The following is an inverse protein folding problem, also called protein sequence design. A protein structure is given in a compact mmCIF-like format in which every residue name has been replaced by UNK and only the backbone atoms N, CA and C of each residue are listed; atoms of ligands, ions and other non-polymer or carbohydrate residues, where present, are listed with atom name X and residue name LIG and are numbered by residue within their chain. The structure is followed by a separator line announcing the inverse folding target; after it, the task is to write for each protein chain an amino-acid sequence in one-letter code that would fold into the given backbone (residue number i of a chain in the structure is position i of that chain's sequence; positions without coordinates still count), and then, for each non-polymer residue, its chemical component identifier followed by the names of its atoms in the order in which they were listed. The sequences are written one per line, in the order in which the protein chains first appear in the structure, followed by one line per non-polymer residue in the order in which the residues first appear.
data_IF_040178155766
#
_entry.id   IF_040178155766
#
_cell.length_a   1.000
_cell.length_b   1.000
_cell.length_c   1.000
_cell.angle_alpha   90.00
_cell.angle_beta   90.00
_cell.angle_gamma   90.00
#
_symmetry.space_group_name_H-M   'P 1'
#
loop_
_entity.id
_entity.type
_entity.pdbx_description
1 polymer ?
#
# COMPACT_ATOMS: atom_id res chain seq x y z
N UNK A 1 -8.86 -66.24 29.37
CA UNK A 1 -8.94 -64.68 29.42
C UNK A 1 -8.10 -64.40 29.46
N UNK A 2 -8.28 -62.87 28.04
CA UNK A 2 -8.68 -61.48 28.25
C UNK A 2 -7.35 -60.69 29.29
N UNK A 3 -6.26 -60.25 28.36
CA UNK A 3 -6.60 -59.16 27.41
C UNK A 3 -5.27 -58.36 27.08
N UNK A 4 -4.84 -58.04 25.39
CA UNK A 4 -4.71 -56.44 25.60
C UNK A 4 -3.47 -56.45 26.08
N UNK A 5 -2.49 -55.29 24.89
CA UNK A 5 -2.63 -54.72 23.63
C UNK A 5 -1.17 -53.98 22.94
N UNK A 6 -1.36 -54.10 21.51
CA UNK A 6 -0.59 -53.66 21.00
C UNK A 6 -0.07 -52.04 21.26
N UNK A 7 1.16 -51.70 21.34
CA UNK A 7 1.82 -50.37 20.99
C UNK A 7 2.96 -50.21 19.94
N UNK A 8 2.47 -50.03 18.75
CA UNK A 8 3.42 -49.28 17.88
C UNK A 8 3.90 -48.11 18.07
N UNK A 9 5.29 -47.33 18.46
CA UNK A 9 5.37 -46.31 18.52
C UNK A 9 6.46 -45.59 17.14
N UNK A 10 6.04 -45.50 16.31
CA UNK A 10 6.40 -44.77 15.24
C UNK A 10 6.44 -43.11 15.02
N UNK A 11 6.95 -42.43 15.71
CA UNK A 11 7.24 -41.28 15.25
C UNK A 11 8.46 -40.82 14.60
N UNK A 12 8.25 -40.89 12.91
CA UNK A 12 8.76 -39.76 12.32
C UNK A 12 8.41 -38.66 12.03
N UNK A 13 9.55 -37.82 12.64
CA UNK A 13 9.70 -36.36 12.79
C UNK A 13 10.38 -36.07 11.53
N UNK A 14 9.84 -35.97 10.41
CA UNK A 14 9.70 -35.13 9.23
C UNK A 14 10.45 -33.58 9.58
N UNK A 15 11.94 -33.70 9.32
CA UNK A 15 13.10 -32.13 8.83
C UNK A 15 12.44 -31.80 7.88
N UNK A 16 11.48 -30.69 7.73
CA UNK A 16 10.85 -29.69 6.32
C UNK A 16 12.22 -28.64 6.77
N UNK A 17 12.76 -28.69 6.21
CA UNK A 17 13.34 -27.32 6.11
C UNK A 17 12.85 -26.02 5.82
N UNK A 18 12.69 -25.16 7.07
CA UNK A 18 12.47 -23.86 6.84
C UNK A 18 12.48 -23.35 5.60
N UNK A 19 12.01 -23.06 4.62
CA UNK A 19 12.45 -22.58 3.58
C UNK A 19 11.87 -20.81 3.82
N UNK A 20 13.04 -20.38 4.58
CA UNK A 20 13.01 -18.92 4.28
C UNK A 20 12.45 -18.08 3.39
N UNK A 21 11.27 -17.65 3.21
CA UNK A 21 10.41 -16.61 2.32
C UNK A 21 11.33 -15.65 1.78
N UNK A 22 12.82 -15.43 0.57
CA UNK A 22 13.65 -14.70 0.36
C UNK A 22 12.71 -13.37 -0.40
N UNK A 23 12.25 -12.35 0.25
CA UNK A 23 11.62 -11.59 -0.82
C UNK A 23 12.69 -11.08 -1.35
N UNK A 24 11.57 -11.20 -2.74
CA UNK A 24 12.25 -11.26 -4.08
C UNK A 24 12.79 -9.80 -4.48
N UNK A 25 14.22 -9.59 -4.30
CA UNK A 25 14.54 -8.49 -4.80
C UNK A 25 13.86 -7.58 -6.41
N UNK A 26 13.08 -6.50 -6.38
CA UNK A 26 13.63 -5.76 -8.00
C UNK A 26 14.15 -6.13 -8.43
N UNK A 27 13.48 -7.00 -9.91
CA UNK A 27 14.75 -7.02 -11.10
C UNK A 27 15.16 -6.21 -11.03
N UNK A 28 16.08 -5.99 -11.96
CA UNK A 28 17.39 -5.07 -12.30
C UNK A 28 16.43 -3.70 -12.99
N UNK A 29 15.78 -4.13 -13.79
CA UNK A 29 14.88 -3.86 -14.79
C UNK A 29 13.97 -2.75 -13.87
N UNK A 30 13.05 -3.20 -12.84
CA UNK A 30 12.30 -2.15 -12.11
C UNK A 30 12.92 -1.56 -11.02
N UNK A 31 14.26 -1.90 -10.71
CA UNK A 31 14.73 -0.94 -10.04
C UNK A 31 15.55 0.13 -10.75
N UNK A 32 16.05 -0.15 -11.73
CA UNK A 32 16.40 0.75 -12.93
C UNK A 32 14.85 2.00 -13.48
N UNK A 33 13.80 1.39 -13.93
CA UNK A 33 13.00 2.41 -13.99
C UNK A 33 12.43 3.16 -12.82
N UNK A 34 12.58 2.40 -11.78
CA UNK A 34 11.67 3.13 -10.17
C UNK A 34 12.92 4.37 -10.07
N UNK A 35 13.95 4.75 -10.09
CA UNK A 35 14.79 5.69 -10.04
C UNK A 35 15.05 6.42 -11.25
N UNK A 36 14.75 6.57 -12.30
CA UNK A 36 14.05 7.13 -13.47
C UNK A 36 13.62 8.73 -13.06
N UNK A 37 12.97 9.18 -14.09
CA UNK A 37 12.46 10.38 -14.41
C UNK A 37 11.62 10.23 -15.36
N UNK A 38 10.42 11.28 -15.66
CA UNK A 38 9.84 11.50 -16.42
C UNK A 38 8.10 10.72 -16.30
N UNK A 39 7.75 9.74 -17.56
CA UNK A 39 6.72 9.25 -17.64
C UNK A 39 6.86 7.69 -17.84
N UNK A 40 7.70 6.79 -17.40
CA UNK A 40 8.17 5.71 -17.80
C UNK A 40 7.30 4.84 -18.15
N UNK A 41 7.14 3.70 -18.85
CA UNK A 41 6.73 2.52 -18.70
C UNK A 41 6.68 1.82 -18.06
N UNK A 42 5.79 1.14 -17.02
CA UNK A 42 5.89 0.20 -16.06
C UNK A 42 5.63 -1.09 -16.39
N UNK A 43 6.74 -2.22 -16.37
CA UNK A 43 6.22 -3.31 -16.66
C UNK A 43 4.70 -4.01 -16.08
N UNK A 44 3.71 -4.35 -16.19
CA UNK A 44 2.18 -4.73 -15.49
C UNK A 44 1.82 -3.98 -14.86
N UNK A 45 2.20 -2.51 -15.60
CA UNK A 45 0.86 -1.11 -14.94
C UNK A 45 0.59 -0.60 -15.91
N UNK A 46 -0.83 -0.33 -15.63
CA UNK A 46 -1.52 0.58 -16.77
C UNK A 46 -1.18 1.51 -15.85
N UNK A 47 -0.73 2.90 -16.38
CA UNK A 47 0.00 3.88 -15.29
C UNK A 47 -0.68 4.98 -16.46
N UNK A 48 -1.27 6.11 -15.82
CA UNK A 48 -1.71 7.44 -16.62
C UNK A 48 -1.27 8.79 -15.79
N UNK A 49 0.01 9.11 -16.03
CA UNK A 49 0.79 10.28 -15.66
C UNK A 49 -0.12 11.29 -16.08
N UNK A 50 -0.48 12.23 -14.95
CA UNK A 50 -0.81 13.76 -14.74
C UNK A 50 0.36 14.96 -14.45
N UNK A 51 1.10 14.23 -13.85
CA UNK A 51 2.47 15.08 -13.80
C UNK A 51 3.61 13.73 -13.90
N UNK A 52 4.52 14.25 -14.26
CA UNK A 52 6.00 12.96 -14.60
C UNK A 52 6.48 12.88 -13.37
N UNK A 53 7.22 12.05 -13.44
CA UNK A 53 8.02 11.64 -12.19
C UNK A 53 9.41 13.07 -12.28
N UNK A 54 9.82 13.47 -11.15
CA UNK A 54 11.19 14.81 -11.47
C UNK A 54 12.25 13.52 -10.74
N UNK A 55 12.91 14.03 -9.74
CA UNK A 55 14.30 13.69 -8.81
C UNK A 55 13.65 13.17 -7.75
N UNK A 56 13.72 11.40 -7.84
CA UNK A 56 13.34 10.78 -6.56
C UNK A 56 13.80 11.46 -5.03
N UNK A 57 15.36 12.23 -4.86
CA UNK A 57 15.86 12.35 -3.29
C UNK A 57 15.30 13.47 -3.33
N UNK A 58 14.64 14.07 -4.28
CA UNK A 58 13.70 15.83 -3.31
C UNK A 58 12.44 15.21 -3.25
N UNK A 59 12.04 14.12 -3.08
CA UNK A 59 10.89 13.94 -2.33
C UNK A 59 10.96 13.61 -0.97
N UNK A 60 9.76 13.66 -0.58
CA UNK A 60 10.06 13.82 1.14
C UNK A 60 9.88 12.36 1.65
N UNK A 61 9.59 11.37 0.73
CA UNK A 61 8.41 10.35 1.23
C UNK A 61 9.65 9.13 1.97
N UNK A 62 9.04 8.88 3.24
CA UNK A 62 9.62 7.73 4.11
C UNK A 62 8.51 6.92 4.58
N UNK A 63 7.72 6.94 4.49
CA UNK A 63 6.16 5.90 4.65
C UNK A 63 5.49 5.93 3.04
N UNK A 64 4.64 4.64 3.13
CA UNK A 64 3.48 4.67 2.02
C UNK A 64 1.94 4.82 2.93
N UNK A 65 1.32 5.29 3.24
CA UNK A 65 -0.22 5.33 3.34
C UNK A 65 -1.12 4.92 2.44
N UNK A 66 -1.70 4.06 2.19
CA UNK A 66 -2.78 3.00 1.94
C UNK A 66 -4.02 3.40 2.40
N UNK A 67 -5.04 3.80 1.16
CA UNK A 67 -6.27 3.90 1.78
C UNK A 67 -7.54 3.49 0.83
N UNK A 68 -8.82 3.31 1.06
CA UNK A 68 -9.05 2.66 -0.10
C UNK A 68 -10.74 3.65 0.13
N UNK A 69 -11.35 4.13 -0.80
CA UNK A 69 -12.34 5.13 -0.96
C UNK A 69 -13.54 4.13 -1.30
N UNK A 70 -14.68 4.99 -0.31
CA UNK A 70 -16.43 4.11 -1.02
C UNK A 70 -16.47 4.97 -2.49
N UNK A 71 -16.14 5.07 -2.90
CA UNK A 71 -16.60 5.52 -4.67
C UNK A 71 -17.00 4.64 -5.74
N UNK A 72 -17.71 4.69 -6.19
CA UNK A 72 -18.43 4.12 -7.70
C UNK A 72 -16.88 4.40 -8.08
N UNK A 73 -16.74 3.24 -9.56
CA UNK A 73 -15.99 3.29 -10.67
C UNK A 73 -15.73 4.31 -11.40
N UNK A 74 -14.43 4.38 -11.56
CA UNK A 74 -14.60 6.24 -12.31
C UNK A 74 -14.07 6.90 -11.17
N UNK A 75 -14.08 7.01 -10.15
CA UNK A 75 -13.33 7.50 -9.07
C UNK A 75 -12.66 7.86 -8.62
N UNK A 76 -11.71 7.22 -8.76
CA UNK A 76 -10.04 7.23 -8.89
C UNK A 76 -9.87 8.25 -10.03
N UNK A 77 -10.27 8.28 -11.32
CA UNK A 77 -9.89 9.00 -12.33
C UNK A 77 -10.23 10.50 -12.09
N UNK A 78 -11.01 10.69 -11.52
CA UNK A 78 -12.05 11.93 -11.18
C UNK A 78 -11.10 12.74 -10.30
N UNK A 79 -10.95 11.65 -9.12
CA UNK A 79 -9.76 12.09 -7.82
C UNK A 79 -8.69 12.69 -8.17
N UNK A 80 -7.78 12.00 -9.01
CA UNK A 80 -6.53 12.36 -9.57
C UNK A 80 -6.81 13.58 -10.34
N UNK A 81 -7.89 13.73 -11.53
CA UNK A 81 -7.78 14.57 -12.44
C UNK A 81 -7.88 16.00 -11.27
N UNK A 82 -8.87 15.67 -10.22
CA UNK A 82 -9.23 16.98 -9.39
C UNK A 82 -8.21 17.33 -8.59
N UNK A 83 -7.05 16.37 -8.44
CA UNK A 83 -5.93 16.70 -7.20
C UNK A 83 -4.99 17.26 -8.37
N UNK A 84 -4.85 16.58 -9.55
CA UNK A 84 -3.51 17.18 -9.97
C UNK A 84 -4.13 18.94 -10.68
N UNK A 85 -5.35 19.19 -10.40
CA UNK A 85 -5.68 20.62 -10.95
C UNK A 85 -5.93 21.77 -9.66
N UNK A 86 -6.40 21.01 -8.47
CA UNK A 86 -5.51 21.60 -7.40
C UNK A 86 -4.56 20.80 -6.32
N UNK A 87 -3.35 20.48 -6.55
CA UNK A 87 -2.22 19.44 -5.62
C UNK A 87 -2.21 19.57 -4.31
N UNK A 88 -2.41 21.47 -3.55
CA UNK A 88 -3.03 20.87 -2.17
C UNK A 88 -4.26 20.69 -1.76
N UNK A 89 -5.35 20.50 -2.45
CA UNK A 89 -7.03 19.71 -1.95
C UNK A 89 -6.48 18.55 -0.87
N UNK A 90 -7.65 17.94 -0.54
CA UNK A 90 -7.49 16.51 0.30
C UNK A 90 -7.70 15.36 -0.90
N UNK A 91 -7.12 14.78 -0.25
CA UNK A 91 -6.97 13.69 -1.65
C UNK A 91 -4.73 13.18 -1.48
N UNK A 92 -5.43 12.14 -2.28
CA UNK A 92 -3.95 11.31 -2.27
C UNK A 92 -2.93 11.92 -3.49
N UNK A 93 -1.62 11.39 -3.58
CA UNK A 93 -0.64 11.94 -5.09
C UNK A 93 -0.98 10.38 -6.00
N UNK A 94 -1.58 9.25 -5.29
CA UNK A 94 -1.65 8.15 -6.30
C UNK A 94 -2.91 7.74 -6.37
N UNK A 95 -3.42 7.12 -6.92
CA UNK A 95 -5.26 6.71 -6.95
C UNK A 95 -4.96 5.45 -8.43
N UNK A 96 -5.80 4.90 -7.37
CA UNK A 96 -6.25 3.17 -8.34
C UNK A 96 -7.61 3.10 -8.45
N UNK A 97 -7.87 2.78 -9.98
CA UNK A 97 -9.00 2.67 -10.07
C UNK A 97 -9.55 1.18 -9.97
N UNK A 98 -10.93 0.80 -10.00
CA UNK A 98 -11.28 -0.83 -9.98
C UNK A 98 -10.73 -1.94 -11.04
N UNK A 99 -10.51 -0.87 -12.52
CA UNK A 99 -9.65 -1.74 -13.29
C UNK A 99 -8.31 -2.00 -13.03
N UNK A 100 -7.73 -1.41 -11.71
CA UNK A 100 -6.07 -1.67 -11.69
C UNK A 100 -5.34 -0.37 -12.47
N UNK A 101 -6.02 0.57 -13.03
CA UNK A 101 -5.32 1.51 -13.52
C UNK A 101 -4.96 2.59 -12.48
N UNK A 102 -3.23 2.89 -12.73
CA UNK A 102 -3.13 3.59 -11.70
C UNK A 102 -2.74 5.34 -11.84
N UNK A 103 -3.08 6.52 -11.26
CA UNK A 103 -2.99 7.47 -11.88
C UNK A 103 -2.30 8.20 -11.10
N UNK A 104 -1.19 8.83 -11.30
CA UNK A 104 0.20 9.88 -11.14
C UNK A 104 -0.54 11.29 -11.28
N UNK A 105 -1.10 11.69 -10.00
CA UNK A 105 -1.69 12.60 -10.14
C UNK A 105 -1.26 13.80 -9.87
N UNK A 106 0.43 14.30 -8.62
CA UNK A 106 0.94 15.43 -8.67
C UNK A 106 2.33 15.16 -8.77
N UNK A 107 3.25 16.18 -8.84
CA UNK A 107 4.68 15.88 -8.88
C UNK A 107 5.09 15.52 -7.46
N UNK A 108 5.95 14.13 -7.78
CA UNK A 108 5.95 13.56 -6.23
C UNK A 108 6.70 14.61 -5.17
N UNK A 109 7.12 15.54 -5.48
CA UNK A 109 7.46 16.55 -4.44
C UNK A 109 6.70 17.83 -3.71
N UNK A 110 5.09 17.11 -3.97
CA UNK A 110 4.19 17.85 -3.33
C UNK A 110 3.87 17.02 -2.64
N UNK A 111 3.62 18.09 -1.30
CA UNK A 111 2.92 17.17 -0.20
C UNK A 111 1.38 17.40 -0.65
N UNK A 112 0.67 16.49 -0.38
CA UNK A 112 -1.30 15.97 -1.14
C UNK A 112 -1.26 16.11 0.93
N UNK A 113 -3.06 16.14 0.77
CA UNK A 113 -3.77 16.43 2.03
C UNK A 113 -4.60 14.87 2.23
N UNK A 114 -3.67 13.64 2.11
CA UNK A 114 -4.35 12.59 2.22
C UNK A 114 -4.47 12.13 3.73
N UNK A 115 -4.48 12.52 4.75
CA UNK A 115 -4.70 12.06 5.93
C UNK A 115 -4.02 13.56 6.94
N UNK A 116 -4.47 13.63 8.00
CA UNK A 116 -3.48 14.11 9.44
C UNK A 116 -2.07 13.96 9.70
N UNK A 117 -2.46 12.40 9.65
CA UNK A 117 -1.65 11.30 10.34
C UNK A 117 -1.53 10.66 11.66
N UNK A 118 -1.12 10.31 12.12
CA UNK A 118 -0.90 10.18 13.82
C UNK A 118 -0.81 11.06 14.52
N UNK A 119 -1.63 12.20 14.76
CA UNK A 119 -1.39 12.96 14.97
C UNK A 119 -2.25 13.11 16.51
N UNK A 120 -3.56 12.34 16.99
CA UNK A 120 -4.01 12.41 18.12
C UNK A 120 -3.11 11.43 19.12
N UNK A 121 -2.83 11.46 20.31
CA UNK A 121 -1.63 10.97 21.39
C UNK A 121 -3.02 10.54 22.68
N UNK A 122 -4.36 10.32 22.05
CA UNK A 122 -5.23 10.00 22.96
C UNK A 122 -5.29 8.11 22.99
N UNK A 123 -4.88 7.38 22.28
CA UNK A 123 -4.76 5.42 22.10
C UNK A 123 -6.09 5.09 22.22
N UNK A 124 -7.50 5.91 21.93
CA UNK A 124 -8.49 5.53 22.40
C UNK A 124 -9.27 4.25 21.72
N UNK A 125 -8.69 4.18 20.58
CA UNK A 125 -9.49 3.56 19.19
C UNK A 125 -8.66 2.77 18.59
N UNK A 126 -6.76 3.51 18.62
CA UNK A 126 -5.53 2.36 17.91
C UNK A 126 -4.50 2.34 18.68
N UNK A 127 -4.00 2.00 19.35
CA UNK A 127 -2.28 2.14 19.83
C UNK A 127 -1.98 2.56 18.39
N UNK A 128 -1.43 3.70 18.57
CA UNK A 128 -0.96 4.77 17.73
C UNK A 128 0.91 4.68 17.92
N UNK A 129 1.20 4.53 19.40
CA UNK A 129 2.44 4.54 20.07
C UNK A 129 3.84 4.62 18.85
N UNK A 130 3.99 3.99 18.28
CA UNK A 130 4.44 3.64 17.31
C UNK A 130 4.95 4.74 15.83
N UNK A 131 3.75 5.21 16.02
CA UNK A 131 3.19 5.92 14.46
C UNK A 131 3.03 7.81 14.62
N UNK A 132 2.78 7.95 16.21
CA UNK A 132 3.16 9.13 16.79
C UNK A 132 3.63 10.06 16.08
N UNK A 133 3.19 10.85 15.17
CA UNK A 133 4.09 11.87 14.60
C UNK A 133 5.19 11.52 13.79
N UNK A 134 5.21 10.14 14.31
CA UNK A 134 6.51 9.51 13.05
C UNK A 134 6.14 9.43 11.50
N UNK A 135 4.86 8.98 11.52
CA UNK A 135 4.23 8.69 9.80
C UNK A 135 2.90 10.07 9.51
N UNK A 136 3.13 10.65 8.78
CA UNK A 136 2.25 12.12 8.74
C UNK A 136 2.43 12.35 7.49
N UNK A 137 1.32 13.08 6.54
CA UNK A 137 1.40 13.67 5.67
C UNK A 137 2.39 13.91 4.43
N UNK A 138 3.15 15.22 5.41
CA UNK A 138 4.76 15.54 5.32
C UNK A 138 5.70 14.62 4.98
N UNK A 139 5.58 13.20 5.56
CA UNK A 139 6.96 12.34 5.01
C UNK A 139 6.04 11.43 4.80
N UNK A 140 5.07 10.95 4.04
CA UNK A 140 4.65 10.00 3.61
C UNK A 140 3.68 10.19 2.46
N UNK A 141 3.51 8.92 0.99
CA UNK A 141 3.18 9.40 -0.12
C UNK A 141 1.39 8.59 0.22
N UNK A 142 0.45 9.15 -0.06
CA UNK A 142 -0.69 8.90 -0.04
C UNK A 142 -1.05 7.59 -1.64
N UNK A 143 -1.53 6.48 -1.77
CA UNK A 143 -2.44 5.52 -2.58
C UNK A 143 -3.59 5.13 -2.16
N UNK A 144 -4.11 6.00 -3.06
CA UNK A 144 -6.01 5.92 -2.78
C UNK A 144 -6.27 4.71 -3.84
N UNK A 145 -7.33 3.66 -3.38
CA UNK A 145 -8.23 2.48 -3.57
C UNK A 145 -9.47 2.81 -4.15
N UNK A 146 -10.06 3.19 -5.43
CA UNK A 146 -10.95 3.77 -5.81
C UNK A 146 -12.19 1.94 -5.51
N UNK A 147 -12.97 2.23 -4.36
CA UNK A 147 -13.70 0.99 -4.50
C UNK A 147 -14.97 0.86 -3.50
N UNK A 148 -15.45 -0.45 -2.88
CA UNK A 148 -16.05 -0.35 -1.94
C UNK A 148 -17.34 0.25 -1.17
N UNK A 149 -17.88 1.03 -2.45
CA UNK A 149 -19.38 1.39 -3.15
C UNK A 149 -20.46 0.34 -3.17
N UNK A 150 -21.23 0.28 -3.09
CA UNK A 150 -22.01 0.73 -1.33
C UNK A 150 -21.61 -0.23 -0.73
N UNK A 151 -20.77 -0.75 -0.54
CA UNK A 151 -20.38 -1.93 0.26
C UNK A 151 -18.90 -1.77 0.80
N UNK A 152 -18.97 -1.09 2.30
CA UNK A 152 -17.71 -0.62 2.35
C UNK A 152 -16.49 -1.68 2.84
N UNK A 153 -17.57 -3.15 3.24
CA UNK A 153 -16.63 -4.37 2.84
C UNK A 153 -16.15 -5.40 2.31
N UNK A 154 -16.74 -4.65 1.02
CA UNK A 154 -15.92 -5.24 -0.31
C UNK A 154 -14.28 -5.22 -0.58
N UNK A 155 -13.72 -5.85 -0.61
CA UNK A 155 -12.46 -5.86 -0.55
C UNK A 155 -11.78 -5.65 -2.11
N UNK A 156 -10.34 -5.42 -2.33
CA UNK A 156 -10.24 -4.43 -3.66
C UNK A 156 -9.91 -5.33 -4.74
N UNK A 157 -10.34 -4.98 -5.94
CA UNK A 157 -10.37 -6.07 -6.95
C UNK A 157 -8.93 -6.63 -7.29
N UNK A 158 -9.51 -7.92 -7.99
CA UNK A 158 -7.99 -8.73 -8.38
C UNK A 158 -7.15 -7.93 -9.67
N UNK A 159 -7.54 -6.98 -10.10
CA UNK A 159 -7.04 -6.40 -11.27
C UNK A 159 -6.56 -4.72 -10.40
N UNK A 160 -6.18 -4.29 -9.18
CA UNK A 160 -5.99 -3.61 -8.48
C UNK A 160 -5.23 -4.20 -7.21
N UNK A 161 -5.30 -5.33 -7.13
CA UNK A 161 -4.43 -6.16 -6.24
C UNK A 161 -3.13 -6.45 -6.92
N UNK A 162 -3.57 -6.87 -8.26
CA UNK A 162 -2.54 -7.13 -9.84
C UNK A 162 -1.24 -5.75 -9.79
N UNK A 163 -2.08 -4.82 -9.95
CA UNK A 163 -1.14 -3.74 -9.90
C UNK A 163 -0.68 -3.14 -8.67
N UNK A 164 -1.41 -2.85 -7.38
CA UNK A 164 -0.60 -2.87 -6.22
C UNK A 164 0.79 -4.20 -5.91
N UNK A 165 0.78 -4.85 -6.07
CA UNK A 165 1.82 -5.89 -5.97
C UNK A 165 3.03 -5.53 -6.70
N UNK A 166 2.98 -5.03 -7.91
CA UNK A 166 3.70 -3.69 -8.57
C UNK A 166 3.95 -2.39 -8.21
N UNK A 167 2.99 -1.73 -8.08
CA UNK A 167 3.13 -0.15 -7.31
C UNK A 167 4.06 -0.24 -6.20
N UNK A 168 3.66 -0.96 -5.31
CA UNK A 168 3.96 -0.94 -3.83
C UNK A 168 5.88 -1.13 -4.05
N UNK A 169 6.22 -2.06 -4.93
CA UNK A 169 7.49 -2.38 -4.98
C UNK A 169 8.65 -1.24 -5.93
N UNK A 170 7.54 -0.69 -6.96
CA UNK A 170 7.98 0.50 -7.58
C UNK A 170 8.27 2.04 -6.43
N UNK A 171 7.17 2.41 -5.27
CA UNK A 171 7.19 3.00 -4.49
C UNK A 171 8.67 2.79 -4.02
N UNK A 172 8.84 1.40 -3.47
CA UNK A 172 9.33 1.08 -2.17
C UNK A 172 10.73 1.54 -2.69
N UNK A 173 11.30 0.60 -3.62
CA UNK A 173 12.25 0.87 -4.35
C UNK A 173 12.44 2.06 -4.64
N UNK A 174 11.74 3.29 -5.33
CA UNK A 174 11.65 4.80 -5.99
C UNK A 174 12.48 5.72 -4.65
N UNK A 175 11.84 5.41 -3.25
CA UNK A 175 11.96 6.35 -2.41
C UNK A 175 12.70 5.51 -0.64
N UNK A 176 13.39 4.58 -1.08
CA UNK A 176 13.72 3.64 -0.19
C UNK A 176 12.62 3.30 0.79
N UNK A 177 12.24 3.03 0.58
CA UNK A 177 10.98 2.39 2.32
C UNK A 177 11.17 1.08 2.36
N UNK A 178 11.12 0.69 3.36
CA UNK A 178 11.16 -0.52 3.93
C UNK A 178 9.56 -0.95 3.92
N UNK A 179 9.43 -2.64 3.76
CA UNK A 179 7.92 -3.40 3.77
C UNK A 179 7.27 -2.69 5.18
N UNK A 180 7.93 -2.91 6.06
CA UNK A 180 6.87 -2.53 7.76
C UNK A 180 6.53 -1.16 7.57
N UNK A 181 7.05 -0.22 6.54
CA UNK A 181 6.55 1.23 6.48
C UNK A 181 5.69 1.65 5.48
N UNK A 182 4.87 0.61 5.15
CA UNK A 182 3.82 0.82 4.27
C UNK A 182 2.70 0.63 5.24
N UNK A 183 1.40 1.60 5.41
CA UNK A 183 0.55 1.27 6.16
C UNK A 183 -1.09 1.60 6.00
N UNK A 184 -1.62 1.17 6.62
CA UNK A 184 -3.26 1.69 6.19
C UNK A 184 -3.02 2.69 6.61
N UNK A 185 -4.42 3.68 6.59
CA UNK A 185 -4.68 4.75 7.14
C UNK A 185 -5.47 4.26 8.46
N UNK A 186 -6.54 3.41 8.60
CA UNK A 186 -6.67 3.23 10.05
C UNK A 186 -5.54 2.62 10.94
N UNK A 187 -4.51 1.87 10.81
CA UNK A 187 -3.05 1.98 11.43
C UNK A 187 -2.75 2.65 11.99
N UNK A 188 -3.04 3.99 11.66
CA UNK A 188 -2.21 5.17 12.36
C UNK A 188 -3.15 6.26 12.63
N UNK A 189 -4.19 6.13 12.15
CA UNK A 189 -5.27 7.09 12.20
C UNK A 189 -6.92 6.45 12.69
N UNK A 190 -7.36 7.12 13.54
CA UNK A 190 -9.10 6.34 14.11
C UNK A 190 -10.10 6.93 12.69
N UNK A 191 -10.62 5.90 12.20
CA UNK A 191 -12.06 6.52 11.19
C UNK A 191 -12.89 6.14 12.18
N UNK A 192 -13.03 4.57 11.86
CA UNK A 192 -14.22 3.97 12.35
C UNK A 192 -14.11 2.62 12.60
N UNK A 193 -14.71 2.07 13.30
CA UNK A 193 -13.81 0.21 13.80
C UNK A 193 -14.86 -0.23 12.61
N UNK A 194 -15.72 -0.44 11.94
CA UNK A 194 -16.62 -1.11 11.24
C UNK A 194 -15.63 -1.23 9.57
N UNK A 195 -14.96 -0.29 9.49
CA UNK A 195 -14.27 -0.86 8.01
C UNK A 195 -12.99 -0.19 8.18
N UNK A 196 -11.65 -0.59 7.52
CA UNK A 196 -10.66 -0.23 7.27
C UNK A 196 -10.34 0.17 6.28
N UNK A 197 -9.73 1.23 5.90
CA UNK A 197 -9.08 1.92 4.89
C UNK A 197 -8.05 1.30 4.20
N UNK A 198 -7.99 0.27 3.34
CA UNK A 198 -6.48 -0.04 3.29
C UNK A 198 -5.91 -1.19 4.39
N UNK A 199 -6.37 -2.09 5.24
CA UNK A 199 -5.93 -3.03 5.79
C UNK A 199 -5.35 -4.36 5.40
N UNK A 200 -6.25 -4.61 4.23
CA UNK A 200 -5.91 -5.69 3.60
C UNK A 200 -4.64 -5.40 2.31
N UNK A 201 -4.86 -4.60 1.81
CA UNK A 201 -3.33 -3.55 0.81
C UNK A 201 -2.56 -3.60 1.66
N UNK A 202 -2.34 -3.28 2.76
CA UNK A 202 -0.96 -2.84 3.24
C UNK A 202 -0.42 -3.91 4.02
N UNK A 203 -1.70 -4.79 4.44
CA UNK A 203 -0.96 -6.40 4.61
C UNK A 203 -0.77 -7.44 3.46
N UNK A 204 -1.15 -7.09 2.75
CA UNK A 204 -0.12 -8.01 1.19
C UNK A 204 1.20 -7.24 1.09
N UNK A 205 0.97 -5.55 0.31
CA UNK A 205 2.62 -4.81 1.06
C UNK A 205 3.33 -5.39 1.77
N UNK A 206 2.99 -5.73 3.06
CA UNK A 206 3.75 -5.74 3.99
C UNK A 206 4.69 -7.73 4.32
N UNK A 207 3.56 -8.58 3.26
CA UNK A 207 3.61 -9.92 3.03
C UNK A 207 5.37 -10.00 2.43
N UNK A 208 6.15 -10.74 2.53
CA UNK A 208 7.28 -11.03 1.75
C UNK A 208 6.91 -12.09 0.55
N UNK A 209 5.71 -12.71 0.91
CA UNK A 209 5.80 -13.29 -0.46
C UNK A 209 4.99 -12.65 -1.50
N UNK A 210 4.06 -11.24 -1.31
CA UNK A 210 3.24 -10.91 -2.19
C UNK A 210 4.48 -9.96 -3.25
#
# INVERSE_FOLDING_TARGET
MIHRLIGLALLAAALLPLREAQAQAPSTDLATIARGSGTPEIPGLKIVWLAPWGDYRKAPWRNIIVHQTEGPAGSARNGARAQANNPTRRGVTVWVETDGTVYWATPETFVTTHGDGANRNDNKYIDNKSTFRQVVRDNSIGVEFAGNYPDVTAPATAAQIAAWRVLVRVLRTRYDIPADRVYAHNWIDYKDARYCEGCELAKLARDPSF
#
